data_IF_983564265070
#
_entry.id   IF_983564265070
#
_cell.length_a   1.000
_cell.length_b   1.000
_cell.length_c   1.000
_cell.angle_alpha   90.00
_cell.angle_beta   90.00
_cell.angle_gamma   90.00
#
_symmetry.space_group_name_H-M   'P 1'
#
loop_
_entity.id
_entity.type
_entity.pdbx_description
1 polymer ?
#
# COMPACT_ATOMS: atom_id res chain seq x y z
N UNK A 1 -15.15 15.35 13.40
CA UNK A 1 -15.43 14.16 12.98
C UNK A 1 -15.41 12.87 13.85
N UNK A 2 -15.83 11.97 13.99
CA UNK A 2 -15.75 10.90 14.77
C UNK A 2 -14.68 10.41 14.27
N UNK A 3 -14.20 9.45 14.87
CA UNK A 3 -12.77 8.90 15.02
C UNK A 3 -13.56 7.06 14.54
N UNK A 4 -14.20 7.46 13.43
CA UNK A 4 -14.59 6.03 12.99
C UNK A 4 -13.50 5.06 12.38
N UNK A 5 -13.14 4.09 12.68
CA UNK A 5 -11.90 3.20 12.40
C UNK A 5 -12.35 1.46 12.62
N UNK A 6 -11.95 1.23 11.39
CA UNK A 6 -12.92 -0.19 11.18
C UNK A 6 -11.42 -1.00 11.04
N UNK A 7 -10.74 -1.25 12.45
CA UNK A 7 -9.31 -2.10 12.62
C UNK A 7 -9.17 -3.71 12.16
N UNK A 8 -10.76 -3.94 12.48
CA UNK A 8 -10.87 -5.33 12.55
C UNK A 8 -10.86 -5.82 10.90
N UNK A 9 -11.70 -4.88 10.28
CA UNK A 9 -11.66 -5.05 8.67
C UNK A 9 -10.50 -5.17 8.30
N UNK A 10 -9.51 -3.94 8.72
CA UNK A 10 -8.45 -4.23 8.07
C UNK A 10 -7.48 -5.28 8.37
N UNK A 11 -7.24 -5.58 9.58
CA UNK A 11 -6.53 -6.88 10.12
C UNK A 11 -7.35 -8.24 9.30
N UNK A 12 -8.41 -8.44 8.84
CA UNK A 12 -8.90 -9.45 8.32
C UNK A 12 -8.39 -9.31 6.83
N UNK A 13 -8.79 -8.13 6.55
CA UNK A 13 -8.69 -8.11 4.86
C UNK A 13 -7.18 -8.96 4.50
N UNK A 14 -7.72 -9.39 3.41
CA UNK A 14 -6.40 -10.67 2.46
C UNK A 14 -5.63 -9.10 2.40
N UNK A 15 -3.85 -9.40 3.06
CA UNK A 15 -2.70 -8.22 2.95
C UNK A 15 -2.56 -8.49 1.10
N UNK A 16 -2.46 -9.56 0.24
CA UNK A 16 -2.27 -9.52 -0.99
C UNK A 16 -3.27 -8.22 -1.82
N UNK A 17 -4.50 -8.86 -1.72
CA UNK A 17 -5.43 -7.76 -2.21
C UNK A 17 -5.37 -6.39 -1.98
N UNK A 18 -5.14 -6.22 -0.37
CA UNK A 18 -4.94 -4.91 0.01
C UNK A 18 -3.96 -4.50 -0.40
N UNK A 19 -2.54 -4.90 -1.02
CA UNK A 19 -1.43 -4.51 -0.81
C UNK A 19 -1.42 -3.87 -2.58
N UNK A 20 -2.29 -5.24 -3.62
CA UNK A 20 -2.50 -5.08 -5.16
C UNK A 20 -3.61 -3.73 -4.96
N UNK A 21 -4.38 -3.13 -4.29
CA UNK A 21 -5.35 -2.48 -4.53
C UNK A 21 -4.92 -1.25 -4.30
N UNK A 22 -3.82 -1.09 -2.93
CA UNK A 22 -3.21 -0.01 -2.39
C UNK A 22 -2.44 0.38 -3.82
N UNK A 23 -2.02 -0.35 -3.99
CA UNK A 23 -0.49 -0.29 -4.91
C UNK A 23 -1.16 0.45 -6.57
N UNK A 24 -2.33 0.10 -6.85
CA UNK A 24 -2.89 0.56 -8.08
C UNK A 24 -3.30 1.98 -7.74
N UNK A 25 -3.73 2.15 -6.49
CA UNK A 25 -4.18 3.89 -5.73
C UNK A 25 -3.37 4.85 -5.79
N UNK A 26 -1.75 3.90 -5.22
CA UNK A 26 -0.92 4.94 -5.16
C UNK A 26 0.19 5.25 -6.38
N UNK A 27 0.19 4.23 -7.27
CA UNK A 27 0.78 4.29 -8.23
C UNK A 27 0.00 4.97 -9.29
N UNK A 28 -1.34 5.01 -9.52
CA UNK A 28 -1.68 5.20 -10.85
C UNK A 28 -1.56 6.84 -11.20
N UNK A 29 -1.37 6.58 -12.52
CA UNK A 29 -0.82 8.05 -13.32
C UNK A 29 0.81 8.35 -12.60
N UNK A 30 2.05 7.43 -12.43
CA UNK A 30 3.21 7.54 -11.56
C UNK A 30 4.21 6.89 -12.97
N UNK A 31 5.09 7.30 -12.99
CA UNK A 31 5.72 6.52 -14.41
C UNK A 31 7.30 5.73 -14.00
N UNK A 32 7.83 5.16 -14.20
CA UNK A 32 8.93 4.45 -13.97
C UNK A 32 9.88 5.45 -13.09
N UNK A 33 10.76 5.08 -12.26
CA UNK A 33 11.40 6.11 -11.67
C UNK A 33 11.18 7.42 -10.88
N UNK A 34 9.47 8.08 -10.89
CA UNK A 34 9.01 8.65 -10.15
C UNK A 34 8.48 8.47 -9.06
N UNK A 35 9.06 9.09 -8.05
CA UNK A 35 8.89 9.24 -6.98
C UNK A 35 7.45 9.17 -5.39
N UNK A 36 7.23 8.14 -4.79
CA UNK A 36 5.92 8.04 -4.17
C UNK A 36 6.21 8.13 -2.66
N UNK A 37 5.74 8.68 -1.79
CA UNK A 37 5.73 8.96 -0.29
C UNK A 37 5.11 7.79 0.44
N UNK A 38 5.97 7.27 1.70
CA UNK A 38 4.91 6.22 2.64
C UNK A 38 3.31 6.82 2.83
N UNK A 39 3.18 8.04 3.14
CA UNK A 39 2.24 8.73 3.33
C UNK A 39 1.06 8.29 2.36
N UNK A 40 1.14 8.56 1.24
CA UNK A 40 0.30 8.09 0.13
C UNK A 40 -0.55 6.54 0.74
N UNK A 41 0.41 5.75 1.06
CA UNK A 41 -0.33 4.27 1.50
C UNK A 41 -1.06 4.69 2.89
N UNK A 42 -0.56 5.28 3.54
CA UNK A 42 -1.44 5.77 4.93
C UNK A 42 -2.76 6.42 4.39
N UNK A 43 -2.90 7.54 3.44
CA UNK A 43 -3.84 8.26 3.27
C UNK A 43 -4.80 6.82 2.43
N UNK A 44 -4.56 6.13 1.57
CA UNK A 44 -5.64 5.22 1.06
C UNK A 44 -5.85 4.34 2.30
N UNK A 45 -5.25 3.60 2.83
CA UNK A 45 -5.36 3.07 4.15
C UNK A 45 -6.88 3.34 5.24
N UNK A 46 -6.59 5.20 5.18
CA UNK A 46 -7.49 5.84 6.02
C UNK A 46 -9.05 6.18 5.20
N UNK A 47 -8.71 6.10 3.62
CA UNK A 47 -9.74 6.06 3.30
C UNK A 47 -10.85 4.98 2.75
N UNK A 48 -10.08 3.53 2.80
CA UNK A 48 -10.90 2.73 3.07
C UNK A 48 -11.41 2.14 4.56
N UNK A 49 -10.27 2.28 5.40
CA UNK A 49 -10.81 2.03 6.46
C UNK A 49 -11.27 3.17 7.95
N UNK A 50 -11.22 4.16 7.35
CA UNK A 50 -11.45 5.51 8.53
C UNK A 50 -10.00 6.10 8.66
N UNK A 51 -10.08 7.17 9.37
CA UNK A 51 -9.22 7.93 10.03
C UNK A 51 -8.97 7.53 11.71
N UNK A 52 -7.99 6.89 12.52
CA UNK A 52 -7.85 6.24 13.43
C UNK A 52 -7.20 7.68 14.37
N UNK A 53 -7.18 7.39 15.67
CA UNK A 53 -6.88 8.53 16.65
C UNK A 53 -5.60 8.26 16.66
N UNK A 54 -4.72 9.29 16.37
CA UNK A 54 -3.13 8.83 16.15
C UNK A 54 -2.31 8.25 17.67
N UNK A 55 -3.01 9.39 18.86
CA UNK A 55 -2.61 8.73 20.24
C UNK A 55 -2.69 7.45 20.59
N UNK A 56 -3.96 6.67 19.97
CA UNK A 56 -4.00 5.57 20.31
C UNK A 56 -3.56 4.25 19.80
N UNK A 57 -3.43 3.15 20.32
CA UNK A 57 -2.91 2.03 19.46
C UNK A 57 -2.57 1.94 18.02
N UNK A 58 -4.34 2.33 17.67
CA UNK A 58 -4.91 2.47 16.53
C UNK A 58 -3.58 2.76 14.98
N UNK A 59 -2.76 3.63 15.42
CA UNK A 59 -2.39 4.70 14.83
C UNK A 59 -1.41 3.65 14.09
N UNK A 60 -0.39 2.75 15.18
CA UNK A 60 0.68 2.05 14.97
C UNK A 60 -0.08 0.60 14.21
N UNK A 61 -1.16 0.67 14.48
CA UNK A 61 -1.69 -0.44 13.32
C UNK A 61 -1.50 -0.25 12.38
N UNK A 62 -1.92 1.12 11.56
CA UNK A 62 -1.71 1.69 10.43
C UNK A 62 -0.62 1.44 9.78
N UNK A 63 0.52 2.22 10.77
CA UNK A 63 1.88 2.09 10.39
C UNK A 63 2.37 0.44 10.17
N UNK A 64 2.05 -0.78 10.71
CA UNK A 64 2.34 -1.59 10.67
C UNK A 64 1.81 -2.10 9.26
N UNK A 65 0.50 -1.99 9.27
CA UNK A 65 -0.04 -2.48 7.60
C UNK A 65 0.29 -1.90 6.49
N UNK A 66 0.58 -0.48 6.69
CA UNK A 66 1.45 0.41 5.74
C UNK A 66 2.82 -0.07 5.20
N UNK A 67 3.47 -0.78 6.27
CA UNK A 67 5.02 -0.96 6.34
C UNK A 67 5.12 -2.64 5.41
N UNK A 68 4.05 -3.48 5.95
CA UNK A 68 3.59 -4.69 5.73
C UNK A 68 3.47 -4.75 4.25
N UNK A 69 2.67 -3.69 4.00
CA UNK A 69 1.88 -3.31 2.18
C UNK A 69 3.34 -3.44 1.22
N UNK A 70 4.42 -2.19 2.13
CA UNK A 70 5.44 -1.76 1.10
C UNK A 70 6.60 -2.86 1.32
N UNK A 71 6.72 -3.89 2.27
CA UNK A 71 7.38 -4.94 1.80
C UNK A 71 7.01 -6.05 1.09
N UNK A 72 5.71 -6.33 0.90
CA UNK A 72 5.11 -7.44 0.05
C UNK A 72 5.69 -6.52 -1.39
N UNK A 73 5.59 -5.13 -1.75
CA UNK A 73 5.66 -4.69 -2.80
C UNK A 73 7.32 -4.81 -3.18
N UNK A 74 8.40 -5.13 -2.08
CA UNK A 74 9.49 -4.48 -2.09
C UNK A 74 9.94 -6.27 -2.57
N UNK A 75 9.26 -7.20 -2.10
CA UNK A 75 9.36 -8.30 -2.09
C UNK A 75 8.90 -9.04 -3.68
N UNK A 76 7.67 -8.40 -3.87
CA UNK A 76 7.48 -8.96 -5.30
C UNK A 76 8.35 -8.02 -6.65
N UNK A 77 8.95 -7.30 -5.97
CA UNK A 77 10.00 -6.66 -6.54
C UNK A 77 9.57 -5.12 -8.15
N UNK A 78 8.44 -4.96 -7.51
CA UNK A 78 7.09 -3.72 -8.59
C UNK A 78 7.98 -2.62 -7.72
N UNK A 79 7.99 -1.75 -6.42
CA UNK A 79 8.65 -1.18 -6.16
C UNK A 79 9.59 -1.22 -4.88
N UNK A 80 10.43 0.07 -4.96
CA UNK A 80 11.76 -0.05 -3.98
C UNK A 80 11.72 1.19 -3.07
N UNK A 81 12.56 0.85 -1.73
CA UNK A 81 12.95 2.01 -0.87
C UNK A 81 13.90 2.88 -1.41
N UNK A 82 14.15 3.95 -1.51
CA UNK A 82 15.25 4.60 -1.49
C UNK A 82 15.63 5.49 0.09
N UNK A 83 16.41 5.50 0.27
CA UNK A 83 17.06 6.32 1.75
C UNK A 83 16.51 7.08 2.36
N UNK A 84 15.37 8.06 1.22
CA UNK A 84 15.00 8.87 1.94
C UNK A 84 13.51 8.66 2.31
N UNK A 85 13.25 7.25 2.42
CA UNK A 85 12.02 6.77 2.50
C UNK A 85 10.87 6.50 1.61
N UNK A 86 11.26 7.46 -0.06
CA UNK A 86 10.21 7.65 -0.86
C UNK A 86 10.40 6.06 -1.89
N UNK A 87 9.18 5.89 -2.37
CA UNK A 87 9.02 4.60 -2.99
C UNK A 87 9.10 4.73 -4.52
N UNK A 88 9.80 3.80 -5.08
CA UNK A 88 10.48 4.09 -6.55
C UNK A 88 9.44 2.99 -7.42
N UNK A 89 8.71 3.51 -8.08
CA UNK A 89 8.07 2.04 -9.13
C UNK A 89 9.15 1.84 -10.15
N UNK A 90 9.56 0.24 -10.04
CA UNK A 90 10.13 -0.60 -10.36
C UNK A 90 9.54 -0.98 -11.90
N UNK A 91 10.33 -1.60 -13.06
CA UNK A 91 9.67 -1.66 -14.35
C UNK A 91 8.99 -2.61 -14.04
N UNK A 92 8.79 -3.82 -13.37
CA UNK A 92 7.63 -5.33 -12.69
C UNK A 92 6.56 -4.69 -12.78
N UNK A 93 6.62 -3.12 -11.53
CA UNK A 93 5.54 -2.41 -11.20
C UNK A 93 4.70 -2.06 -12.25
N UNK A 94 4.99 -1.33 -12.88
CA UNK A 94 4.66 -0.49 -14.20
C UNK A 94 3.61 -1.85 -14.70
N UNK A 95 4.67 -3.57 -15.25
CA UNK A 95 3.49 -4.20 -15.84
C UNK A 95 2.28 -4.65 -14.51
N UNK A 96 2.40 -4.87 -13.31
CA UNK A 96 1.79 -4.80 -12.36
C UNK A 96 0.12 -3.69 -12.08
N UNK A 97 0.87 -2.64 -12.63
CA UNK A 97 -0.21 -1.49 -12.93
C UNK A 97 -1.29 -1.25 -13.78
N UNK A 98 -0.56 -2.07 -15.07
CA UNK A 98 -1.52 -2.46 -15.91
C UNK A 98 -1.86 -3.36 -16.30
N UNK A 99 -2.10 -4.85 -15.72
CA UNK A 99 -2.70 -5.71 -15.27
C UNK A 99 -4.26 -5.63 -15.03
N UNK A 100 -5.04 -6.30 -15.60
CA UNK A 100 -6.29 -6.57 -15.96
C UNK A 100 -6.43 -6.98 -14.66
N UNK A 101 -6.39 -8.10 -13.79
CA UNK A 101 -6.54 -8.60 -12.39
C UNK A 101 -4.88 -8.30 -11.37
N UNK A 102 -4.68 -6.64 -11.05
CA UNK A 102 -3.43 -6.65 -10.34
C UNK A 102 -3.41 -7.00 -9.28
N UNK A 103 -4.18 -8.50 -8.01
CA UNK A 103 -4.51 -9.24 -7.00
C UNK A 103 -4.05 -10.29 -7.76
N UNK A 104 -4.66 -11.15 -8.49
CA UNK A 104 -3.56 -12.38 -9.18
C UNK A 104 -2.70 -11.76 -9.87
N UNK A 105 -2.31 -10.81 -10.31
CA UNK A 105 -0.44 -10.65 -10.54
C UNK A 105 0.29 -10.34 -9.66
N UNK A 106 -0.04 -9.98 -8.48
CA UNK A 106 0.81 -9.81 -7.17
C UNK A 106 0.73 -11.25 -6.75
N UNK A 107 -0.33 -11.97 -6.87
CA UNK A 107 -0.09 -13.51 -6.40
C UNK A 107 0.97 -14.30 -6.79
N UNK A 108 0.95 -14.03 -8.19
CA UNK A 108 2.37 -14.46 -9.00
C UNK A 108 3.00 -14.30 -8.84
N UNK A 109 3.78 -13.11 -8.48
CA UNK A 109 4.96 -12.11 -8.19
C UNK A 109 6.00 -12.53 -6.67
N UNK A 110 4.89 -13.18 -5.79
CA UNK A 110 5.10 -12.97 -4.49
C UNK A 110 5.64 -14.83 -3.80
#
# INVERSE_FOLDING_TARGET
>A
MPYNTDIEAMLDADVVALAATTFVAVFTGVGLGEETASGRVRKHLRATFGNPRWSAPDGRIYDAVALQTILLWERAGVAGRMLSGVLQLLPRGARLLDAPDPIAALRELL
#
